data_IF_275809503382
#
_entry.id   IF_275809503382
#
_cell.length_a   1.000
_cell.length_b   1.000
_cell.length_c   1.000
_cell.angle_alpha   90.00
_cell.angle_beta   90.00
_cell.angle_gamma   90.00
#
_symmetry.space_group_name_H-M   'P 1'
#
loop_
_entity.id
_entity.type
_entity.pdbx_description
1 polymer ?
#
# COMPACT_ATOMS: atom_id res chain seq x y z
N UNK A 1 -21.23 -12.34 -0.69
CA UNK A 1 -19.92 -11.81 -0.23
C UNK A 1 -18.62 -12.65 -0.36
N UNK A 2 -17.96 -12.26 -0.46
CA UNK A 2 -16.56 -12.60 -0.33
C UNK A 2 -15.73 -12.47 0.78
N UNK A 3 -15.98 -13.59 2.13
CA UNK A 3 -15.01 -13.49 3.04
C UNK A 3 -13.68 -12.88 3.15
N UNK A 4 -13.51 -11.93 3.58
CA UNK A 4 -12.07 -11.48 3.71
C UNK A 4 -11.26 -12.48 4.45
N UNK A 5 -9.84 -12.71 3.86
CA UNK A 5 -9.02 -13.55 4.98
C UNK A 5 -8.65 -12.97 5.94
N UNK A 6 -8.14 -13.34 7.01
CA UNK A 6 -7.53 -12.60 8.57
C UNK A 6 -6.12 -12.42 8.30
N UNK A 7 -5.43 -11.49 8.26
CA UNK A 7 -3.89 -11.60 7.91
C UNK A 7 -2.87 -10.31 8.86
N UNK A 8 -1.76 -10.57 9.21
CA UNK A 8 -1.04 -9.83 10.09
C UNK A 8 -0.21 -8.63 9.35
N UNK A 9 -0.14 -7.70 10.27
CA UNK A 9 0.19 -6.59 9.23
C UNK A 9 1.74 -7.14 8.16
N UNK A 10 2.78 -7.84 8.82
CA UNK A 10 3.86 -7.90 8.22
C UNK A 10 3.63 -8.85 7.06
N UNK A 11 2.65 -10.04 6.96
CA UNK A 11 2.80 -10.64 6.06
C UNK A 11 1.91 -10.32 4.42
N UNK A 12 0.86 -9.25 5.30
CA UNK A 12 0.29 -8.43 4.38
C UNK A 12 0.76 -7.30 3.27
N UNK A 13 1.92 -6.78 4.24
CA UNK A 13 3.47 -5.71 3.88
C UNK A 13 4.11 -6.40 2.63
N UNK A 14 4.43 -7.38 3.00
CA UNK A 14 5.28 -7.98 2.34
C UNK A 14 4.56 -8.77 0.75
N UNK A 15 3.68 -9.11 0.67
CA UNK A 15 2.38 -9.42 -0.28
C UNK A 15 2.22 -8.26 -0.87
N UNK A 16 1.88 -6.61 -0.56
CA UNK A 16 1.83 -5.35 -1.37
C UNK A 16 3.54 -4.78 -1.48
N UNK A 17 4.36 -5.35 -1.35
CA UNK A 17 5.58 -4.61 -1.58
C UNK A 17 5.87 -5.70 -2.66
N UNK A 18 5.81 -6.94 -2.78
CA UNK A 18 5.87 -7.75 -3.90
C UNK A 18 5.02 -7.58 -5.33
N UNK A 19 3.90 -6.61 -5.14
CA UNK A 19 3.22 -6.46 -5.79
C UNK A 19 3.30 -5.06 -6.67
N UNK A 20 4.04 -4.09 -5.66
CA UNK A 20 4.88 -3.02 -6.18
C UNK A 20 5.75 -3.04 -6.86
N UNK A 21 6.71 -4.01 -6.61
CA UNK A 21 7.96 -4.77 -7.58
C UNK A 21 7.80 -5.03 -8.83
N UNK A 22 6.42 -5.59 -8.76
CA UNK A 22 5.78 -6.65 -10.40
C UNK A 22 5.40 -5.62 -11.03
N UNK A 23 4.90 -4.38 -10.88
CA UNK A 23 3.78 -3.80 -11.22
C UNK A 23 4.53 -2.88 -12.37
N UNK A 24 3.92 -2.48 -13.53
CA UNK A 24 4.89 -1.47 -14.69
C UNK A 24 4.89 -0.31 -14.08
N UNK A 25 4.40 0.61 -13.63
CA UNK A 25 4.87 1.77 -12.93
C UNK A 25 5.54 1.64 -11.37
N UNK A 26 6.48 0.61 -11.06
CA UNK A 26 7.62 0.87 -10.45
C UNK A 26 8.46 1.84 -10.38
N UNK A 27 8.53 2.40 -9.59
CA UNK A 27 9.80 3.53 -9.51
C UNK A 27 11.04 3.44 -8.58
N UNK A 28 12.15 3.41 -8.78
CA UNK A 28 13.24 2.80 -7.24
C UNK A 28 12.67 3.43 -6.08
N UNK A 29 12.85 2.51 -5.12
CA UNK A 29 12.84 2.94 -3.74
C UNK A 29 11.38 2.77 -3.23
N UNK A 30 10.30 2.51 -4.17
CA UNK A 30 8.97 2.89 -4.23
C UNK A 30 8.94 1.20 -3.21
N UNK A 31 8.38 1.50 -1.88
CA UNK A 31 8.35 0.76 -0.90
C UNK A 31 6.52 0.79 0.05
N UNK A 32 5.86 0.12 0.41
CA UNK A 32 5.43 0.41 2.02
C UNK A 32 5.62 0.12 2.99
N UNK A 33 5.93 0.62 3.92
CA UNK A 33 6.34 0.47 5.58
C UNK A 33 5.67 -0.12 6.18
N UNK A 34 4.19 0.48 6.12
CA UNK A 34 3.05 -0.01 7.37
C UNK A 34 2.00 0.34 6.37
N UNK A 35 1.07 -0.66 7.20
CA UNK A 35 -0.64 -0.31 7.16
C UNK A 35 -1.74 -0.56 8.14
N UNK A 36 -2.61 0.46 8.21
CA UNK A 36 -3.60 0.16 8.84
C UNK A 36 -4.99 0.14 7.87
N UNK A 37 -6.05 -0.45 8.84
CA UNK A 37 -7.71 -0.58 8.64
C UNK A 37 -8.24 0.43 9.37
N UNK A 38 -8.87 0.76 7.78
CA UNK A 38 -9.60 2.04 8.30
C UNK A 38 -11.25 2.00 7.68
N UNK A 39 -12.11 1.73 8.49
CA UNK A 39 -13.88 1.55 7.95
C UNK A 39 -13.86 -0.16 6.93
N UNK A 40 -12.59 -0.61 7.04
CA UNK A 40 -13.03 -1.77 6.00
C UNK A 40 -11.58 -1.76 4.97
N UNK A 41 -11.05 -0.58 4.72
CA UNK A 41 -10.18 0.15 3.66
C UNK A 41 -8.98 -0.40 4.36
N UNK A 42 -7.55 -1.17 3.33
CA UNK A 42 -6.31 -1.10 3.95
C UNK A 42 -5.78 0.40 3.46
N UNK A 43 -5.32 1.02 4.40
CA UNK A 43 -3.94 2.23 4.18
C UNK A 43 -2.45 1.87 4.23
N UNK A 44 -2.04 1.62 3.13
CA UNK A 44 -0.76 2.22 2.77
C UNK A 44 0.34 3.29 3.03
N UNK A 45 1.15 3.24 3.94
CA UNK A 45 1.71 4.29 4.12
C UNK A 45 3.92 3.94 3.76
N UNK A 46 4.34 4.79 3.26
CA UNK A 46 5.38 4.31 2.59
C UNK A 46 6.13 5.34 2.31
N UNK A 47 7.39 5.78 1.51
CA UNK A 47 8.21 6.55 0.84
C UNK A 47 6.85 7.02 -0.03
N UNK A 48 6.79 9.00 0.20
CA UNK A 48 6.03 9.37 -0.94
C UNK A 48 6.72 10.00 -1.80
N UNK A 49 8.37 10.61 -1.81
CA UNK A 49 9.00 10.71 -3.04
C UNK A 49 9.01 12.87 -2.90
N UNK A 50 8.57 12.98 -1.62
CA UNK A 50 8.65 14.42 -1.47
C UNK A 50 9.94 15.48 -1.77
N UNK A 51 9.44 16.76 -2.05
CA UNK A 51 10.24 17.30 -2.35
C UNK A 51 11.27 18.19 -1.13
N UNK A 52 12.26 18.87 -1.14
CA UNK A 52 13.25 19.28 0.04
C UNK A 52 12.09 20.25 0.76
N UNK A 53 11.19 20.74 0.65
CA UNK A 53 10.09 21.42 1.04
C UNK A 53 8.85 20.32 1.97
N UNK A 54 8.82 18.95 1.58
CA UNK A 54 7.93 18.39 1.96
C UNK A 54 6.96 18.31 0.69
N UNK A 55 7.12 19.03 0.31
CA UNK A 55 5.82 18.95 -1.08
C UNK A 55 5.82 17.80 -2.17
N UNK A 56 4.17 17.83 -2.52
CA UNK A 56 4.24 16.45 -3.65
C UNK A 56 5.04 16.66 -5.14
N UNK A 57 5.71 15.92 -5.48
CA UNK A 57 6.67 15.89 -6.28
C UNK A 57 6.25 15.24 -7.92
N UNK A 58 6.81 15.18 -9.08
CA UNK A 58 6.08 13.95 -10.03
C UNK A 58 5.73 12.73 -9.52
N UNK A 59 6.70 12.36 -8.60
CA UNK A 59 6.87 10.80 -7.93
C UNK A 59 5.97 10.50 -7.16
N UNK A 60 5.65 11.55 -6.64
CA UNK A 60 4.72 11.36 -5.24
C UNK A 60 3.34 10.79 -5.67
N UNK A 61 2.93 11.29 -6.86
CA UNK A 61 1.97 11.05 -7.79
C UNK A 61 1.77 9.50 -8.27
N UNK A 62 2.80 8.98 -8.69
CA UNK A 62 3.13 7.48 -9.06
C UNK A 62 2.91 7.11 -7.75
N UNK A 63 3.28 6.85 -6.40
CA UNK A 63 3.20 6.32 -5.31
C UNK A 63 1.85 6.40 -4.70
N UNK A 64 0.95 7.58 -4.82
CA UNK A 64 -0.27 7.98 -4.54
C UNK A 64 -1.23 6.71 -5.47
N UNK A 65 -0.82 6.55 -6.70
CA UNK A 65 -1.63 5.84 -7.45
C UNK A 65 -1.40 4.14 -7.30
N UNK A 66 -0.12 3.70 -6.92
CA UNK A 66 0.51 2.38 -6.26
C UNK A 66 -0.78 2.24 -4.84
N UNK A 67 -0.13 2.80 -4.13
CA UNK A 67 -1.05 2.68 -2.50
C UNK A 67 -2.69 2.37 -3.02
N UNK A 68 -3.01 3.49 -3.97
CA UNK A 68 -4.56 2.89 -4.46
C UNK A 68 -4.72 1.97 -4.74
N UNK A 69 -4.16 1.60 -5.43
CA UNK A 69 -3.92 0.11 -6.00
C UNK A 69 -3.65 -1.08 -5.15
N UNK A 70 -2.94 -0.68 -4.20
CA UNK A 70 -3.45 -1.72 -3.71
C UNK A 70 -4.10 -1.65 -2.69
N UNK A 71 -5.04 -0.55 -1.94
CA UNK A 71 -5.89 -0.94 -1.11
C UNK A 71 -6.98 -1.41 -1.76
N UNK A 72 -7.08 -0.66 -3.51
CA UNK A 72 -8.59 -1.85 -3.86
C UNK A 72 -8.58 -2.84 -4.22
N UNK A 73 -7.30 -3.53 -4.29
CA UNK A 73 -6.86 -4.79 -4.48
C UNK A 73 -7.52 -5.90 -3.44
N UNK A 74 -6.44 -5.18 -2.07
CA UNK A 74 -6.30 -6.01 -1.41
C UNK A 74 -6.93 -6.44 -0.35
N UNK A 75 -8.01 -4.67 -0.51
CA UNK A 75 -9.08 -4.23 0.66
C UNK A 75 -10.20 -5.47 0.29
N UNK A 76 -10.44 -6.12 -0.55
CA UNK A 76 -11.12 -7.00 -1.33
C UNK A 76 -10.44 -8.23 -0.76
N UNK A 77 -10.07 -8.82 -0.21
CA UNK A 77 -9.08 -10.05 -0.14
C UNK A 77 -8.73 -10.11 1.38
N UNK A 78 -8.43 -9.03 1.80
CA UNK A 78 -8.05 -9.48 3.54
C UNK A 78 -8.37 -7.81 4.32
N UNK A 79 -8.57 -8.54 5.20
CA UNK A 79 -9.07 -7.50 6.77
C UNK A 79 -7.51 -7.69 7.79
N UNK A 80 -6.91 -6.63 8.48
CA UNK A 80 -5.85 -6.72 9.26
C UNK A 80 -6.52 -7.89 10.35
N UNK A 81 -5.85 -8.43 11.60
CA UNK A 81 -5.67 -9.27 12.48
C UNK A 81 -5.87 -7.78 13.37
N UNK A 82 -7.13 -7.91 14.22
CA UNK A 82 -7.05 -6.99 15.56
C UNK A 82 -5.82 -7.13 16.35
N UNK A 83 -5.27 -6.83 16.69
CA UNK A 83 -4.05 -7.26 17.96
C UNK A 83 -4.82 -6.97 19.21
#
# INVERSE_FOLDING_TARGET
MQTKQLINEFDLLLIANQLIQEHDCYIEGMRTTSVEEKDGVLVFKGEYFLDPQGLPSEKTTAVFNMFKYLAHHLSKQFTLKKQ
#
